data_IF_422408415128
#
_entry.id   IF_422408415128
#
_cell.length_a   1.000
_cell.length_b   1.000
_cell.length_c   1.000
_cell.angle_alpha   90.00
_cell.angle_beta   90.00
_cell.angle_gamma   90.00
#
_symmetry.space_group_name_H-M   'P 1'
#
loop_
_entity.id
_entity.type
_entity.pdbx_description
1 polymer ?
#
# COMPACT_ATOMS: atom_id res chain seq x y z
N UNK A 1 -19.84 6.25 -4.77
CA UNK A 1 -18.79 5.23 -5.34
C UNK A 1 -17.71 5.88 -5.43
N UNK A 2 -17.91 6.29 -6.84
CA UNK A 2 -16.47 6.77 -7.35
C UNK A 2 -16.25 8.30 -7.30
N UNK A 3 -16.20 8.78 -6.17
CA UNK A 3 -16.14 10.30 -5.39
C UNK A 3 -14.73 10.75 -5.75
N UNK A 4 -14.52 11.99 -5.83
CA UNK A 4 -13.29 12.89 -5.33
C UNK A 4 -13.22 12.51 -3.70
N UNK A 5 -13.27 11.74 -2.67
CA UNK A 5 -13.55 12.11 -1.17
C UNK A 5 -13.06 10.39 -1.61
N UNK A 6 -13.73 9.57 -2.46
CA UNK A 6 -13.51 8.22 -2.44
C UNK A 6 -12.07 7.65 -2.56
N UNK A 7 -11.61 9.17 -3.91
CA UNK A 7 -10.44 8.66 -4.67
C UNK A 7 -9.48 9.32 -3.52
N UNK A 8 -9.74 9.93 -2.79
CA UNK A 8 -8.72 10.99 -2.10
C UNK A 8 -8.04 9.87 -0.62
N UNK A 9 -9.65 9.36 -0.14
CA UNK A 9 -9.18 8.39 1.04
C UNK A 9 -8.30 7.06 0.51
N UNK A 10 -8.65 6.51 -0.67
CA UNK A 10 -7.86 5.10 -1.36
C UNK A 10 -6.52 5.46 -1.51
N UNK A 11 -6.00 6.59 -2.35
CA UNK A 11 -4.70 7.14 -2.25
C UNK A 11 -3.79 7.20 -0.62
N UNK A 12 -4.82 8.10 0.07
CA UNK A 12 -4.19 8.26 1.57
C UNK A 12 -3.34 7.11 1.86
N UNK A 13 -4.70 5.69 1.65
CA UNK A 13 -4.64 4.27 2.30
C UNK A 13 -3.41 3.52 1.23
N UNK A 14 -3.29 4.14 -0.09
CA UNK A 14 -2.76 3.17 -0.92
C UNK A 14 -1.18 3.74 -0.77
N UNK A 15 -0.70 4.88 -0.42
CA UNK A 15 0.71 5.60 -0.31
C UNK A 15 0.92 5.17 1.55
N UNK A 16 0.18 4.96 2.61
CA UNK A 16 0.28 4.30 3.93
C UNK A 16 0.99 2.46 2.99
N UNK A 17 0.24 2.13 2.81
CA UNK A 17 0.74 0.82 2.20
C UNK A 17 1.84 0.50 1.72
N UNK A 18 1.87 1.17 0.68
CA UNK A 18 3.13 1.12 -0.36
C UNK A 18 4.24 1.43 0.66
N UNK A 19 4.18 2.46 2.02
CA UNK A 19 5.32 2.75 2.94
C UNK A 19 5.11 1.51 3.25
N UNK A 20 4.56 0.94 4.25
CA UNK A 20 4.08 -0.32 5.07
C UNK A 20 5.29 -2.11 4.25
N UNK A 21 4.78 -1.84 2.72
CA UNK A 21 5.57 -2.86 2.19
C UNK A 21 6.93 -2.65 1.74
N UNK A 22 7.58 -1.15 2.12
CA UNK A 22 9.32 -0.73 1.84
C UNK A 22 9.66 -1.27 3.34
N UNK A 23 8.80 -0.50 4.27
CA UNK A 23 9.67 -0.94 5.64
C UNK A 23 9.61 -2.40 5.97
N UNK A 24 8.44 -3.05 4.99
CA UNK A 24 8.56 -4.32 5.63
C UNK A 24 9.43 -4.97 5.08
N UNK A 25 10.21 -4.96 3.52
CA UNK A 25 10.75 -5.40 3.08
C UNK A 25 12.67 -4.67 3.26
N UNK A 26 12.02 -3.70 3.92
CA UNK A 26 13.28 -3.51 4.40
C UNK A 26 13.72 -3.77 6.10
N UNK A 27 12.47 -3.95 6.77
CA UNK A 27 12.88 -4.91 8.04
C UNK A 27 13.21 -6.67 7.58
N UNK A 28 12.62 -7.01 6.49
CA UNK A 28 13.16 -8.10 6.14
C UNK A 28 14.53 -8.58 5.46
N UNK A 29 14.93 -8.03 4.89
CA UNK A 29 16.63 -7.10 4.50
C UNK A 29 17.19 -7.78 5.84
N UNK A 30 17.12 -6.85 6.90
CA UNK A 30 17.88 -6.64 7.62
C UNK A 30 17.91 -8.07 8.48
N UNK A 31 16.47 -8.68 8.19
CA UNK A 31 16.73 -9.69 9.13
C UNK A 31 17.33 -10.73 8.72
N UNK A 32 17.60 -10.87 7.26
CA UNK A 32 18.09 -11.69 6.57
C UNK A 32 19.11 -12.24 6.12
N UNK A 33 20.05 -10.23 6.22
CA UNK A 33 21.22 -10.56 5.97
C UNK A 33 21.55 -9.64 6.82
N UNK A 34 22.55 -9.62 7.75
CA UNK A 34 23.50 -9.41 9.01
C UNK A 34 24.60 -8.60 8.33
N UNK A 35 24.09 -7.45 7.99
CA UNK A 35 25.18 -6.16 7.35
C UNK A 35 25.04 -5.33 6.32
N UNK A 36 24.52 -5.71 5.02
CA UNK A 36 24.93 -5.42 3.68
C UNK A 36 23.52 -4.68 3.36
N UNK A 37 22.96 -3.39 4.11
CA UNK A 37 22.12 -2.47 3.41
C UNK A 37 22.00 -1.48 2.56
N UNK A 38 22.28 -2.83 1.41
CA UNK A 38 22.17 -2.28 -0.26
C UNK A 38 20.65 -1.96 -0.15
N UNK A 39 19.71 -1.16 0.25
CA UNK A 39 18.36 -0.76 -0.20
C UNK A 39 18.60 -0.08 -2.00
N UNK A 40 18.86 -0.82 -3.16
CA UNK A 40 18.42 -0.61 -4.36
C UNK A 40 17.50 -0.09 -4.34
N UNK A 41 17.23 1.69 -4.72
CA UNK A 41 16.62 2.50 -4.77
C UNK A 41 15.33 1.94 -5.89
N UNK A 42 15.30 1.19 -7.05
CA UNK A 42 14.90 0.59 -7.64
C UNK A 42 14.13 -0.47 -6.98
N UNK A 43 14.87 -1.25 -6.68
CA UNK A 43 13.97 -2.65 -5.90
C UNK A 43 13.12 -1.70 -4.67
N UNK A 44 13.71 -1.00 -3.82
CA UNK A 44 12.90 -0.40 -3.16
C UNK A 44 11.55 0.30 -3.71
N UNK A 45 11.31 1.36 -4.83
CA UNK A 45 10.19 2.05 -5.39
C UNK A 45 9.21 0.50 -5.87
N UNK A 46 10.14 -0.49 -6.17
CA UNK A 46 9.44 -1.78 -7.08
C UNK A 46 8.29 -1.71 -6.01
N UNK A 47 8.86 -2.09 -4.90
CA UNK A 47 7.92 -2.45 -3.65
C UNK A 47 7.13 -1.52 -2.97
N UNK A 48 7.31 -0.85 -2.98
CA UNK A 48 6.48 0.47 -2.85
C UNK A 48 5.13 0.82 -3.47
N UNK A 49 6.06 0.39 -4.88
CA UNK A 49 4.50 0.51 -5.96
C UNK A 49 3.34 -0.72 -6.17
N UNK A 50 4.27 -1.42 -6.05
CA UNK A 50 3.69 -3.00 -5.51
C UNK A 50 2.47 -2.91 -4.37
N UNK A 51 2.65 -2.45 -3.22
CA UNK A 51 1.67 -2.30 -2.03
C UNK A 51 0.48 -0.89 -2.27
N UNK A 52 1.17 0.24 -3.10
CA UNK A 52 0.03 0.91 -3.36
C UNK A 52 -0.46 0.63 -4.29
N UNK A 53 0.10 -0.31 -5.55
CA UNK A 53 -1.10 -1.02 -6.37
C UNK A 53 -2.19 -1.75 -5.79
N UNK A 54 -1.72 -2.34 -4.99
CA UNK A 54 -2.73 -3.48 -4.24
C UNK A 54 -3.99 -2.78 -3.65
N UNK A 55 -3.29 -1.63 -2.91
CA UNK A 55 -4.45 -1.36 -1.99
C UNK A 55 -5.66 -0.33 -2.83
N UNK A 56 -4.97 0.28 -4.44
CA UNK A 56 -6.12 0.72 -4.81
C UNK A 56 -6.94 -0.23 -5.35
N UNK A 57 -6.21 -1.30 -6.08
CA UNK A 57 -6.98 -2.84 -6.25
C UNK A 57 -8.02 -3.03 -5.36
N UNK A 58 -7.65 -3.11 -4.20
CA UNK A 58 -8.27 -3.86 -3.00
C UNK A 58 -9.46 -2.69 -2.70
N UNK A 59 -9.42 -1.87 -2.78
CA UNK A 59 -10.20 -0.36 -2.43
C UNK A 59 -11.51 -0.18 -3.52
N UNK A 60 -11.08 -1.14 -4.99
CA UNK A 60 -12.16 -1.07 -5.69
C UNK A 60 -12.83 -2.51 -5.88
N UNK A 61 -12.35 -3.36 -5.52
CA UNK A 61 -13.15 -4.89 -5.32
C UNK A 61 -13.60 -4.68 -4.46
N UNK A 62 -13.36 -4.14 -3.22
CA UNK A 62 -13.97 -4.41 -1.34
C UNK A 62 -15.07 -3.32 -1.68
N UNK A 63 -15.26 -2.06 -2.20
CA UNK A 63 -16.32 -0.79 -2.21
C UNK A 63 -17.38 -1.36 -2.29
N UNK A 64 -18.14 -2.12 -3.35
CA UNK A 64 -19.52 -2.94 -3.25
C UNK A 64 -19.74 -4.00 -2.11
N UNK A 65 -18.75 -4.78 -1.22
CA UNK A 65 -18.69 -5.71 -0.27
C UNK A 65 -18.74 -4.42 0.83
N UNK A 66 -18.46 -3.59 0.64
CA UNK A 66 -18.47 -2.78 2.31
C UNK A 66 -19.62 -2.00 2.75
N UNK A 67 -20.41 -2.00 1.59
CA UNK A 67 -21.62 -1.30 1.71
C UNK A 67 -21.85 0.13 1.93
N UNK A 68 -20.74 1.00 1.88
CA UNK A 68 -20.18 2.22 2.14
C UNK A 68 -19.66 2.65 0.67
N UNK A 69 -20.14 4.21 0.52
CA UNK A 69 -19.19 4.88 -0.67
C UNK A 69 -18.15 5.43 -0.43
N UNK A 70 -17.54 4.48 0.89
CA UNK A 70 -15.86 4.26 1.14
C UNK A 70 -14.89 3.13 0.89
N UNK A 71 -13.92 4.02 0.54
CA UNK A 71 -12.63 2.63 0.52
C UNK A 71 -12.32 2.14 1.49
N UNK A 72 -12.95 2.15 2.66
CA UNK A 72 -12.63 1.35 4.21
C UNK A 72 -13.90 0.55 4.67
N UNK A 73 -13.36 -0.31 5.70
CA UNK A 73 -13.86 -0.99 6.12
C UNK A 73 -14.42 -0.68 7.33
N UNK A 74 -14.08 -0.03 8.20
CA UNK A 74 -14.46 0.92 9.75
C UNK A 74 -15.25 2.06 9.52
N UNK A 75 -16.18 2.01 9.91
CA UNK A 75 -17.26 3.35 10.57
C UNK A 75 -15.65 4.25 10.94
#
# INVERSE_FOLDING_TARGET
MWTLAFWKEAAERAIKTGGQFLLGFWFADQVAIVGALELDFAGGLSIFVSGFVLSILTSIVFTPISGKDSPTLTS
#
